data_IF_114077574778
#
_entry.id   IF_114077574778
#
_cell.length_a   1.000
_cell.length_b   1.000
_cell.length_c   1.000
_cell.angle_alpha   90.00
_cell.angle_beta   90.00
_cell.angle_gamma   90.00
#
_symmetry.space_group_name_H-M   'P 1'
#
loop_
_entity.id
_entity.type
_entity.pdbx_description
1 polymer ?
#
# COMPACT_ATOMS: atom_id res chain seq x y z
N UNK A 1 -5.24 0.58 -11.25
CA UNK A 1 -6.77 1.01 -12.34
C UNK A 1 -8.31 0.84 -11.30
N UNK A 2 -8.51 -0.82 -11.23
CA UNK A 2 -9.32 -0.91 -10.78
C UNK A 2 -10.27 -0.61 -9.70
N UNK A 3 -9.25 -0.27 -8.33
CA UNK A 3 -10.17 0.28 -6.91
C UNK A 3 -9.99 1.65 -7.36
N UNK A 4 -9.32 2.28 -8.39
CA UNK A 4 -9.50 3.44 -8.85
C UNK A 4 -11.36 3.65 -9.50
N UNK A 5 -11.08 3.06 -10.35
CA UNK A 5 -12.85 2.74 -11.08
C UNK A 5 -13.79 2.69 -9.67
N UNK A 6 -13.60 2.11 -8.52
CA UNK A 6 -14.47 1.51 -7.48
C UNK A 6 -14.58 2.70 -6.69
N UNK A 7 -13.81 3.83 -7.03
CA UNK A 7 -14.05 4.52 -5.98
C UNK A 7 -14.69 6.36 -6.80
N UNK A 8 -15.56 5.43 -7.68
CA UNK A 8 -16.27 6.95 -9.00
C UNK A 8 -15.41 7.25 -9.60
N UNK A 9 -13.84 7.15 -9.85
CA UNK A 9 -12.96 8.16 -10.52
C UNK A 9 -12.95 7.79 -12.11
N UNK A 10 -13.43 8.13 -12.66
CA UNK A 10 -13.63 7.30 -14.67
C UNK A 10 -13.58 8.29 -15.69
N UNK A 11 -13.46 7.84 -16.38
CA UNK A 11 -13.30 8.74 -18.10
C UNK A 11 -12.29 9.22 -17.63
N UNK A 12 -12.14 10.46 -18.24
CA UNK A 12 -11.24 11.09 -18.22
C UNK A 12 -9.92 11.64 -17.38
N UNK A 13 -10.19 11.32 -16.44
CA UNK A 13 -9.61 11.16 -14.84
C UNK A 13 -9.03 10.32 -14.69
N UNK A 14 -9.68 8.67 -14.81
CA UNK A 14 -9.03 7.61 -14.38
C UNK A 14 -8.28 7.12 -16.18
N UNK A 15 -8.67 7.61 -17.24
CA UNK A 15 -7.40 7.42 -18.67
C UNK A 15 -6.25 8.30 -18.06
N UNK A 16 -5.95 9.71 -17.82
CA UNK A 16 -5.35 10.08 -17.52
C UNK A 16 -4.32 9.97 -16.19
N UNK A 17 -4.57 9.44 -15.17
CA UNK A 17 -4.09 8.70 -14.12
C UNK A 17 -3.82 7.11 -14.49
N UNK A 18 -4.05 6.72 -15.67
CA UNK A 18 -3.54 5.27 -16.07
C UNK A 18 -2.41 5.57 -17.13
N UNK A 19 -2.44 6.97 -17.79
CA UNK A 19 -1.27 7.12 -18.65
C UNK A 19 -0.48 7.44 -17.64
N UNK A 20 -0.37 8.35 -16.56
CA UNK A 20 0.72 9.11 -15.63
C UNK A 20 1.13 7.87 -14.99
N UNK A 21 0.85 6.67 -14.69
CA UNK A 21 1.41 5.87 -14.34
C UNK A 21 2.13 4.82 -15.17
N UNK A 22 1.92 4.65 -16.04
CA UNK A 22 2.46 3.81 -17.20
C UNK A 22 3.69 4.89 -17.74
N UNK A 23 4.60 3.90 -18.26
CA UNK A 23 5.90 3.47 -18.74
C UNK A 23 6.79 4.72 -18.32
N UNK A 24 6.54 4.92 -17.14
CA UNK A 24 7.39 5.63 -16.10
C UNK A 24 8.75 4.94 -15.90
N UNK A 25 10.38 5.51 -16.08
CA UNK A 25 11.33 5.22 -16.06
C UNK A 25 11.82 6.33 -15.13
N UNK A 26 13.24 5.94 -14.15
CA UNK A 26 14.00 5.69 -13.53
C UNK A 26 15.61 6.36 -13.16
N UNK A 27 16.30 6.75 -12.76
CA UNK A 27 17.55 6.89 -12.57
C UNK A 27 17.64 7.50 -11.49
N UNK A 28 18.78 6.83 -10.74
CA UNK A 28 19.68 7.54 -9.46
C UNK A 28 20.58 8.48 -10.13
N UNK A 29 20.58 9.48 -9.36
CA UNK A 29 22.01 10.74 -9.36
C UNK A 29 22.60 10.69 -8.28
N UNK A 30 24.25 10.23 -8.11
CA UNK A 30 25.18 10.70 -6.65
C UNK A 30 25.83 11.83 -7.06
N UNK A 31 26.35 12.50 -7.41
CA UNK A 31 27.50 13.41 -7.17
C UNK A 31 27.69 13.77 -8.56
N UNK A 32 26.76 14.08 -9.54
CA UNK A 32 26.60 14.02 -10.86
C UNK A 32 27.04 12.82 -11.50
N UNK A 33 27.21 12.10 -10.82
CA UNK A 33 27.24 10.46 -11.64
C UNK A 33 25.66 9.98 -11.96
N UNK A 34 25.27 9.29 -13.12
CA UNK A 34 24.00 8.92 -13.52
C UNK A 34 23.88 7.56 -13.41
N UNK A 35 22.81 6.68 -12.94
CA UNK A 35 23.08 5.51 -13.21
C UNK A 35 22.31 5.00 -14.90
N UNK A 36 22.02 3.94 -15.19
CA UNK A 36 21.53 3.62 -16.67
C UNK A 36 19.47 3.71 -15.91
N UNK A 37 18.49 4.23 -16.96
CA UNK A 37 17.35 3.94 -17.04
C UNK A 37 16.50 2.77 -16.40
N UNK A 38 16.09 2.58 -15.94
CA UNK A 38 15.09 1.75 -15.41
C UNK A 38 13.73 1.79 -15.16
N UNK A 39 13.15 0.57 -16.16
CA UNK A 39 11.39 0.99 -15.63
C UNK A 39 11.08 0.79 -14.27
N UNK A 40 10.05 1.90 -14.10
CA UNK A 40 9.23 1.73 -12.96
C UNK A 40 8.19 0.63 -12.91
N UNK A 41 8.08 -0.12 -12.37
CA UNK A 41 6.91 -1.41 -12.76
C UNK A 41 5.54 -1.64 -11.33
N UNK A 42 5.94 -0.55 -10.56
CA UNK A 42 5.36 -0.61 -9.09
C UNK A 42 5.28 0.85 -8.52
N UNK A 43 4.56 1.06 -7.41
CA UNK A 43 4.31 2.02 -6.84
C UNK A 43 3.92 3.64 -7.45
N UNK A 44 3.82 4.28 -6.61
CA UNK A 44 3.53 5.66 -7.44
C UNK A 44 4.39 7.23 -7.23
N UNK A 45 4.45 8.14 -7.58
CA UNK A 45 5.56 9.08 -7.64
C UNK A 45 5.75 9.88 -6.94
N UNK A 46 6.94 9.87 -5.80
CA UNK A 46 7.11 10.31 -5.06
C UNK A 46 6.90 11.78 -4.53
N UNK A 47 6.70 12.65 -3.71
CA UNK A 47 6.49 14.48 -4.37
C UNK A 47 4.94 14.96 -5.05
N UNK A 48 4.58 13.97 -5.74
CA UNK A 48 3.65 14.29 -6.01
C UNK A 48 2.21 14.40 -5.31
N UNK A 49 1.20 15.34 -5.40
CA UNK A 49 -0.16 15.13 -5.32
C UNK A 49 -0.96 14.06 -5.14
N UNK A 50 -1.04 13.68 -6.12
CA UNK A 50 -1.87 12.36 -6.96
C UNK A 50 -1.34 10.94 -5.58
N UNK A 51 0.12 10.64 -5.90
CA UNK A 51 0.43 9.91 -5.12
C UNK A 51 -0.22 9.39 -3.96
N UNK A 52 0.45 10.25 -2.68
CA UNK A 52 -0.52 9.61 -1.41
C UNK A 52 -1.87 9.40 -1.41
N UNK A 53 -2.79 9.90 -2.63
CA UNK A 53 -4.31 9.89 -2.50
C UNK A 53 -4.44 8.58 -3.19
N UNK A 54 -3.90 8.17 -4.41
CA UNK A 54 -3.53 6.38 -5.13
C UNK A 54 -3.53 5.97 -3.67
N UNK A 55 -2.11 5.99 -2.92
CA UNK A 55 -1.77 5.37 -2.12
C UNK A 55 -3.16 4.83 -0.98
N UNK A 56 -3.79 6.31 -0.72
CA UNK A 56 -4.80 5.55 0.60
C UNK A 56 -5.63 4.60 -0.49
N UNK A 57 -6.18 4.66 -1.63
CA UNK A 57 -7.19 4.37 -2.74
C UNK A 57 -6.82 2.54 -2.98
N UNK A 58 -5.67 2.57 -2.86
CA UNK A 58 -4.86 1.29 -2.65
C UNK A 58 -5.08 0.62 -1.40
N UNK A 59 -5.13 1.25 -0.56
CA UNK A 59 -4.99 0.37 0.97
C UNK A 59 -5.81 0.57 1.92
N UNK A 60 -7.26 0.85 1.20
CA UNK A 60 -8.57 1.18 1.75
C UNK A 60 -9.36 0.18 2.02
N UNK A 61 -9.02 -1.10 1.17
CA UNK A 61 -9.79 -2.75 1.32
C UNK A 61 -8.98 -3.10 2.92
N UNK A 62 -8.12 -2.49 3.19
CA UNK A 62 -6.67 -3.05 4.48
C UNK A 62 -7.46 -3.81 5.31
N UNK A 63 -8.52 -3.31 5.69
CA UNK A 63 -9.28 -4.05 7.26
C UNK A 63 -9.99 -4.56 6.82
N UNK A 64 -10.53 -4.87 5.48
CA UNK A 64 -11.20 -6.10 5.29
C UNK A 64 -11.40 -7.41 5.90
N UNK A 65 -12.13 -7.56 6.83
CA UNK A 65 -12.31 -9.02 7.43
C UNK A 65 -11.17 -8.91 8.66
N UNK A 66 -10.59 -7.91 8.82
CA UNK A 66 -9.82 -7.38 10.17
C UNK A 66 -11.17 -7.46 11.28
N UNK A 67 -10.77 -8.30 12.67
CA UNK A 67 -11.67 -8.68 13.60
C UNK A 67 -10.90 -7.23 14.79
N UNK A 68 -9.61 -7.03 14.84
CA UNK A 68 -9.11 -6.67 15.66
C UNK A 68 -9.13 -5.06 15.51
N UNK A 69 -8.86 -4.09 16.20
CA UNK A 69 -8.85 -2.57 16.26
C UNK A 69 -7.30 -1.96 15.05
N UNK A 70 -7.75 -1.58 13.90
CA UNK A 70 -6.93 -0.87 13.26
C UNK A 70 -7.16 0.15 12.95
N UNK A 71 -5.69 0.96 13.65
CA UNK A 71 -5.33 2.32 13.01
C UNK A 71 -4.28 2.41 11.91
N UNK A 72 -4.75 3.31 10.68
CA UNK A 72 -3.90 3.70 9.63
C UNK A 72 -3.49 5.17 9.55
N UNK A 73 -2.24 5.63 9.43
CA UNK A 73 -1.76 6.74 8.83
C UNK A 73 -0.52 6.56 7.94
N UNK A 74 -1.18 7.15 6.94
CA UNK A 74 -0.08 6.56 5.64
C UNK A 74 -0.01 5.33 5.41
N UNK A 75 1.35 4.91 5.26
CA UNK A 75 2.19 3.90 5.56
C UNK A 75 2.13 2.88 6.41
N UNK A 76 1.96 3.47 7.53
CA UNK A 76 1.83 2.91 9.04
C UNK A 76 0.26 2.45 8.93
N UNK A 77 0.51 1.33 9.81
CA UNK A 77 -0.33 0.33 10.58
C UNK A 77 -0.53 -0.47 11.69
N UNK A 78 -1.46 -0.10 12.73
CA UNK A 78 -1.45 0.01 14.26
C UNK A 78 -2.65 -1.02 14.24
N UNK A 79 -2.85 -2.79 14.72
CA UNK A 79 -3.82 -3.45 14.94
C UNK A 79 -3.36 -3.38 16.11
N UNK A 80 -4.55 -3.18 17.22
CA UNK A 80 -4.58 -3.19 18.56
C UNK A 80 -5.86 -4.30 18.71
N UNK A 81 -5.88 -5.24 19.69
CA UNK A 81 -6.56 -6.32 19.84
C UNK A 81 -6.32 -6.82 21.81
N UNK A 82 -7.78 -7.11 22.71
CA UNK A 82 -7.65 -7.53 23.69
C UNK A 82 -6.60 -9.03 23.60
N UNK A 83 -6.26 -9.05 24.72
CA UNK A 83 -5.15 -10.27 24.91
C UNK A 83 -5.57 -10.15 26.65
N UNK A 84 -6.82 -10.98 26.73
CA UNK A 84 -6.99 -11.89 27.75
C UNK A 84 -6.91 -13.33 28.18
N UNK A 85 -7.28 -13.72 27.32
CA UNK A 85 -7.41 -15.11 26.72
C UNK A 85 -6.10 -15.49 25.71
N UNK A 86 -6.14 -17.11 25.82
CA UNK A 86 -5.19 -17.79 24.61
C UNK A 86 -6.01 -17.28 23.24
N UNK A 87 -7.49 -17.19 23.07
CA UNK A 87 -7.82 -17.01 22.26
C UNK A 87 -7.83 -15.81 21.72
N UNK A 88 -8.04 -14.69 22.41
CA UNK A 88 -7.98 -13.33 21.97
C UNK A 88 -6.74 -13.38 21.05
N UNK A 89 -5.71 -13.94 21.80
CA UNK A 89 -3.79 -13.88 20.78
C UNK A 89 -4.31 -14.78 19.43
N UNK A 90 -5.15 -15.74 19.39
CA UNK A 90 -5.61 -17.10 18.17
C UNK A 90 -5.97 -15.66 16.85
N UNK A 91 -6.61 -15.06 17.68
CA UNK A 91 -7.45 -14.26 16.62
C UNK A 91 -7.01 -12.63 16.15
N UNK A 92 -5.56 -12.21 16.92
CA UNK A 92 -4.32 -11.08 16.87
C UNK A 92 -3.61 -11.55 15.68
N UNK A 93 -3.74 -13.26 15.73
CA UNK A 93 -2.73 -14.10 15.11
C UNK A 93 -3.51 -14.11 13.80
N UNK A 94 -4.43 -14.50 13.32
CA UNK A 94 -5.27 -14.67 12.42
C UNK A 94 -5.54 -13.59 11.80
N UNK A 95 -5.85 -12.43 12.32
CA UNK A 95 -5.71 -11.18 11.54
C UNK A 95 -4.01 -10.77 10.81
N UNK A 96 -3.07 -10.87 11.57
CA UNK A 96 -1.82 -10.36 11.48
C UNK A 96 -1.54 -11.31 10.27
N UNK A 97 -1.92 -13.04 9.86
CA UNK A 97 -1.96 -13.64 9.14
C UNK A 97 -2.31 -13.06 7.54
N UNK A 98 -3.64 -12.36 7.67
CA UNK A 98 -4.55 -11.92 6.81
C UNK A 98 -3.56 -10.43 6.18
N UNK A 99 -3.69 -9.90 7.02
CA UNK A 99 -2.64 -8.46 6.65
C UNK A 99 -1.45 -9.14 6.10
N UNK A 100 -0.71 -9.90 6.03
CA UNK A 100 0.78 -10.80 5.41
C UNK A 100 -0.11 -11.57 3.84
N UNK A 101 -1.37 -11.91 4.01
CA UNK A 101 -1.47 -12.57 2.80
C UNK A 101 -2.19 -11.45 1.94
N UNK A 102 -2.68 -10.54 2.62
CA UNK A 102 -3.14 -9.63 1.41
C UNK A 102 -2.33 -8.20 0.82
N UNK A 103 -1.38 -8.41 2.10
CA UNK A 103 0.14 -7.73 1.60
C UNK A 103 0.93 -8.27 -0.03
N UNK A 104 1.13 -9.54 0.60
CA UNK A 104 1.42 -10.69 -0.71
C UNK A 104 0.90 -10.29 -2.19
N UNK A 105 -0.73 -10.55 -1.61
CA UNK A 105 -1.39 -10.62 -3.22
C UNK A 105 -1.13 -9.46 -3.95
N UNK A 106 -1.05 -8.19 -3.07
CA UNK A 106 -1.10 -6.76 -3.22
C UNK A 106 0.79 -6.33 -4.01
N UNK A 107 1.46 -7.55 -3.47
CA UNK A 107 3.00 -7.06 -4.13
C UNK A 107 3.67 -5.59 -3.43
N UNK A 108 2.59 -5.62 -1.85
CA UNK A 108 3.27 -4.62 -1.13
C UNK A 108 4.76 -5.19 0.09
N UNK A 109 5.67 -4.89 0.31
CA UNK A 109 6.51 -5.45 1.08
C UNK A 109 6.28 -5.00 2.54
N UNK A 110 6.18 -5.57 3.38
CA UNK A 110 5.93 -5.27 4.57
C UNK A 110 7.61 -5.35 5.74
N UNK A 111 7.67 -3.96 6.19
CA UNK A 111 8.71 -3.63 6.78
C UNK A 111 8.71 -4.64 7.97
N UNK A 112 9.28 -5.51 7.92
CA UNK A 112 9.80 -6.63 9.21
C UNK A 112 10.32 -6.33 10.57
N UNK A 113 11.47 -5.63 10.27
CA UNK A 113 12.01 -5.17 11.22
C UNK A 113 11.38 -3.89 12.44
N UNK A 114 10.52 -2.96 11.79
CA UNK A 114 9.70 -2.40 12.86
C UNK A 114 8.48 -2.62 13.33
N UNK A 115 8.38 -4.11 13.36
CA UNK A 115 7.41 -4.86 14.60
C UNK A 115 7.53 -4.63 16.00
N UNK A 116 7.05 -3.71 16.50
CA UNK A 116 7.44 -3.29 18.22
C UNK A 116 6.32 -4.41 18.46
#
# INVERSE_FOLDING_TARGET
>A
MVKVNAHDIQGDAARWIRNWLAGRCQWVCINQSYSNWAPVTSGVPQGSVLGPLLFLIYINDLDTNIVSKMSKFADDTKLCHRARNPDDIMELQEDMNKLVEWANKRQINLNVDNVL
#
